data_IF_170857203304
#
_entry.id   IF_170857203304
#
_cell.length_a   1.000
_cell.length_b   1.000
_cell.length_c   1.000
_cell.angle_alpha   90.00
_cell.angle_beta   90.00
_cell.angle_gamma   90.00
#
_symmetry.space_group_name_H-M   'P 1'
#
loop_
_entity.id
_entity.type
_entity.pdbx_description
1 polymer ?
#
# COMPACT_ATOMS: atom_id res chain seq x y z
N UNK A 1 10.58 -13.41 -11.01
CA UNK A 1 9.88 -12.10 -11.17
C UNK A 1 9.61 -11.32 -9.92
N UNK A 2 10.11 -10.71 -9.38
CA UNK A 2 9.87 -9.72 -7.84
C UNK A 2 8.55 -9.67 -8.40
N UNK A 3 7.58 -9.09 -7.39
CA UNK A 3 6.62 -8.44 -7.18
C UNK A 3 6.54 -8.08 -5.59
N UNK A 4 6.02 -6.54 -5.69
CA UNK A 4 6.17 -5.99 -4.23
C UNK A 4 4.63 -5.82 -3.49
N UNK A 5 4.03 -6.23 -2.97
CA UNK A 5 2.82 -5.63 -1.91
C UNK A 5 3.23 -4.85 -1.33
N UNK A 6 2.62 -3.49 -1.43
CA UNK A 6 2.69 -2.86 -0.65
C UNK A 6 1.48 -2.51 0.10
N UNK A 7 1.48 -2.26 1.46
CA UNK A 7 0.61 -1.40 2.25
C UNK A 7 0.92 -0.45 3.82
N UNK A 8 0.77 0.78 3.91
CA UNK A 8 0.17 1.03 4.47
C UNK A 8 -0.27 1.13 5.78
N UNK A 9 -1.64 0.42 5.82
CA UNK A 9 -2.86 0.60 6.50
C UNK A 9 -3.29 -0.72 7.13
N UNK A 10 -2.70 -1.80 6.35
CA UNK A 10 -3.63 -3.06 6.80
C UNK A 10 -2.45 -4.09 7.82
N UNK A 11 -3.37 -4.74 8.52
CA UNK A 11 -2.41 -5.68 9.27
C UNK A 11 -1.78 -6.85 8.37
N UNK A 12 -0.25 -7.28 8.58
CA UNK A 12 0.69 -8.07 8.03
C UNK A 12 0.22 -9.33 7.45
N UNK A 13 -1.12 -10.05 8.67
CA UNK A 13 -1.59 -11.04 8.01
C UNK A 13 -3.60 -10.89 7.36
N UNK A 14 -3.35 -10.03 6.87
CA UNK A 14 -4.70 -9.45 5.82
C UNK A 14 -4.66 -10.50 5.09
N UNK A 15 -6.68 -11.13 5.41
CA UNK A 15 -6.84 -11.92 4.88
C UNK A 15 -6.71 -11.62 2.75
N UNK A 16 -6.72 -10.56 2.46
CA UNK A 16 -6.55 -9.93 1.32
C UNK A 16 -5.14 -10.28 0.50
N UNK A 17 -4.40 -9.48 1.50
CA UNK A 17 -3.16 -9.08 1.23
C UNK A 17 -1.75 -10.52 0.97
N UNK A 18 -2.09 -10.71 2.36
CA UNK A 18 -1.28 -11.96 2.91
C UNK A 18 -1.85 -13.40 2.34
N UNK A 19 -2.62 -13.84 2.62
CA UNK A 19 -3.46 -15.11 2.65
C UNK A 19 -3.78 -15.04 0.75
N UNK A 20 -4.27 -14.25 0.45
CA UNK A 20 -5.34 -14.48 -1.06
C UNK A 20 -4.04 -14.20 -2.27
N UNK A 21 -3.48 -12.89 -1.73
CA UNK A 21 -2.34 -12.58 -3.29
C UNK A 21 -1.30 -12.78 -3.06
N UNK A 22 -0.14 -12.42 -2.35
CA UNK A 22 1.03 -13.06 -1.22
C UNK A 22 1.33 -14.28 -1.98
N UNK A 23 0.67 -15.27 -0.93
CA UNK A 23 0.89 -16.56 -0.89
C UNK A 23 0.32 -17.17 -2.23
N UNK A 24 -0.52 -16.65 -2.54
CA UNK A 24 -0.95 -17.24 -4.15
C UNK A 24 0.38 -17.02 -5.32
N UNK A 25 0.78 -15.99 -4.96
CA UNK A 25 1.85 -15.59 -5.79
C UNK A 25 3.39 -16.07 -5.34
N UNK A 26 3.50 -16.42 -4.50
CA UNK A 26 4.53 -17.32 -3.67
C UNK A 26 3.99 -19.05 -4.62
N UNK A 27 3.34 -19.40 -4.25
CA UNK A 27 2.83 -20.94 -5.13
C UNK A 27 2.70 -20.70 -5.97
N UNK A 28 2.98 -19.86 -7.25
CA UNK A 28 3.51 -20.13 -8.69
C UNK A 28 4.66 -19.36 -9.35
N UNK A 29 5.27 -19.78 -8.21
CA UNK A 29 6.82 -19.15 -8.39
C UNK A 29 7.39 -17.68 -8.77
N UNK A 30 6.66 -16.98 -7.89
CA UNK A 30 7.13 -15.36 -7.42
C UNK A 30 7.99 -14.96 -6.83
N UNK A 31 8.74 -14.36 -6.35
CA UNK A 31 9.60 -13.67 -5.51
C UNK A 31 8.97 -12.49 -5.04
N UNK A 32 8.50 -12.59 -3.77
CA UNK A 32 7.11 -11.52 -3.34
C UNK A 32 7.76 -11.01 -1.82
N UNK A 33 7.42 -9.64 -2.03
CA UNK A 33 8.63 -8.85 -0.98
C UNK A 33 6.95 -8.41 -0.08
N UNK A 34 6.62 -8.15 0.93
CA UNK A 34 5.66 -7.83 1.46
C UNK A 34 5.48 -6.23 2.18
N UNK A 35 5.79 -5.17 2.06
CA UNK A 35 6.38 -4.13 2.85
C UNK A 35 4.75 -3.69 3.24
N UNK A 36 4.75 -3.64 4.74
CA UNK A 36 3.89 -3.96 5.39
C UNK A 36 4.36 -3.18 7.33
N UNK A 37 3.41 -2.40 8.00
CA UNK A 37 3.67 -2.14 9.87
C UNK A 37 3.62 -3.59 10.22
N UNK A 38 5.29 -3.46 10.45
CA UNK A 38 5.30 -4.70 11.35
C UNK A 38 6.55 -4.50 12.49
N UNK A 39 6.78 -5.39 13.16
CA UNK A 39 7.84 -5.35 14.33
C UNK A 39 9.32 -5.69 14.07
N UNK A 40 9.10 -6.86 12.84
CA UNK A 40 10.41 -7.21 12.44
C UNK A 40 10.05 -7.71 10.70
N UNK A 41 11.29 -7.64 10.19
CA UNK A 41 11.51 -8.38 9.14
C UNK A 41 11.45 -10.14 9.46
N UNK A 42 10.78 -10.77 8.40
CA UNK A 42 10.53 -12.12 8.33
C UNK A 42 9.68 -12.65 7.21
N UNK A 43 10.32 -14.18 7.08
CA UNK A 43 9.76 -14.65 6.11
C UNK A 43 8.49 -15.69 6.57
N UNK A 44 7.55 -15.52 5.91
CA UNK A 44 6.12 -16.19 6.45
C UNK A 44 5.46 -16.70 5.11
N UNK A 45 5.25 -17.94 4.94
CA UNK A 45 5.20 -19.17 4.13
C UNK A 45 5.46 -18.52 2.64
N UNK A 46 6.71 -18.74 2.98
CA UNK A 46 7.64 -18.19 1.56
C UNK A 46 7.21 -16.33 1.31
N UNK A 47 6.69 -16.09 1.93
CA UNK A 47 6.42 -14.35 1.74
C UNK A 47 7.43 -13.48 2.49
N UNK A 48 8.43 -13.07 1.82
CA UNK A 48 9.19 -11.65 2.73
C UNK A 48 8.39 -10.71 3.02
N UNK A 49 8.84 -10.59 4.34
CA UNK A 49 8.17 -9.19 5.09
C UNK A 49 8.84 -8.68 5.60
N UNK A 50 8.80 -7.17 5.01
CA UNK A 50 9.68 -6.11 5.43
C UNK A 50 9.02 -5.28 5.80
N UNK A 51 9.31 -5.11 7.48
CA UNK A 51 8.66 -4.41 8.60
C UNK A 51 8.94 -2.33 8.04
N UNK A 52 7.34 -1.97 7.62
CA UNK A 52 7.65 -0.58 8.18
C UNK A 52 7.26 -0.12 9.16
N UNK A 53 7.90 0.82 10.36
CA UNK A 53 7.75 1.70 11.40
C UNK A 53 6.42 1.77 12.02
N UNK A 54 6.00 1.03 12.84
CA UNK A 54 4.83 0.90 13.36
C UNK A 54 4.46 1.84 13.98
N UNK A 55 2.81 2.81 13.60
CA UNK A 55 2.53 4.10 13.84
C UNK A 55 1.28 3.66 14.76
N UNK A 56 0.77 4.41 15.82
CA UNK A 56 -0.34 4.43 16.29
C UNK A 56 -1.38 5.65 15.32
N UNK A 57 -2.52 5.36 14.99
CA UNK A 57 -3.40 6.39 14.30
C UNK A 57 -2.91 6.60 13.07
N UNK A 58 -3.93 7.35 12.54
CA UNK A 58 -3.92 7.46 10.79
C UNK A 58 -2.91 8.59 10.72
N UNK A 59 -2.52 10.05 11.15
CA UNK A 59 -1.70 10.85 11.06
C UNK A 59 -0.12 10.57 11.18
N UNK A 60 0.47 9.27 11.94
CA UNK A 60 1.53 8.49 11.90
C UNK A 60 2.16 8.10 10.50
N UNK A 61 1.13 7.94 9.80
CA UNK A 61 1.37 6.78 8.10
C UNK A 61 2.16 8.12 7.06
N UNK A 62 1.64 9.37 6.78
CA UNK A 62 1.94 9.68 6.12
C UNK A 62 3.47 10.43 6.38
N UNK A 63 3.70 10.50 7.81
CA UNK A 63 5.13 11.15 8.70
C UNK A 63 6.61 10.01 8.72
N UNK A 64 6.41 8.81 8.95
CA UNK A 64 7.06 7.86 9.19
C UNK A 64 6.50 6.17 8.32
N UNK A 65 5.56 5.99 8.03
CA UNK A 65 5.56 4.94 6.77
C UNK A 65 5.75 5.17 5.32
N UNK A 66 5.23 6.38 4.81
CA UNK A 66 5.15 6.67 3.34
C UNK A 66 6.59 6.38 3.59
N UNK A 67 7.33 7.71 4.23
CA UNK A 67 8.76 8.28 4.09
C UNK A 67 9.71 7.05 4.10
N UNK A 68 9.38 5.98 4.98
CA UNK A 68 10.42 4.33 4.95
C UNK A 68 9.72 3.47 3.95
N UNK A 69 8.44 3.82 3.33
CA UNK A 69 8.16 2.67 2.00
C UNK A 69 9.24 3.04 1.12
N UNK A 70 8.98 4.72 0.85
CA UNK A 70 9.50 5.04 -0.56
C UNK A 70 10.96 5.07 -0.53
N UNK A 71 11.58 4.98 1.05
CA UNK A 71 13.46 4.77 1.17
C UNK A 71 13.30 3.45 0.33
N UNK A 72 12.59 2.03 1.02
CA UNK A 72 12.50 1.04 0.27
C UNK A 72 12.65 0.88 -0.96
N UNK A 73 11.26 1.14 -1.42
CA UNK A 73 10.64 0.89 -2.97
C UNK A 73 12.01 1.50 -3.83
N UNK A 74 12.47 2.07 -4.05
CA UNK A 74 13.85 2.76 -4.41
C UNK A 74 15.01 1.86 -4.54
N UNK A 75 15.01 0.92 -3.79
CA UNK A 75 16.25 -0.16 -3.82
C UNK A 75 16.15 -0.95 -4.65
N UNK A 76 14.59 -1.21 -5.49
CA UNK A 76 14.02 -2.23 -5.72
C UNK A 76 15.13 -2.59 -7.82
N UNK A 77 14.91 -3.23 -8.51
CA UNK A 77 15.62 -3.35 -9.45
C UNK A 77 14.61 -2.73 -10.51
N UNK A 78 14.39 -2.39 -11.87
CA UNK A 78 13.86 -1.58 -12.57
C UNK A 78 12.74 -3.13 -13.03
N UNK A 79 13.21 -4.16 -13.00
CA UNK A 79 11.97 -5.79 -13.77
C UNK A 79 11.07 -5.60 -12.44
N UNK A 80 10.99 -4.80 -11.49
CA UNK A 80 10.23 -5.08 -10.16
C UNK A 80 8.73 -4.42 -10.39
N UNK A 81 7.29 -5.72 -10.30
CA UNK A 81 6.18 -4.95 -10.20
C UNK A 81 5.55 -4.97 -9.04
N UNK A 82 5.11 -3.61 -8.78
CA UNK A 82 4.71 -2.82 -7.52
C UNK A 82 3.07 -2.93 -7.23
N UNK A 83 2.33 -3.42 -6.40
CA UNK A 83 1.10 -3.77 -6.13
C UNK A 83 0.70 -3.09 -4.92
N UNK A 84 -0.21 -2.10 -4.86
CA UNK A 84 -0.35 -1.12 -3.49
C UNK A 84 -2.57 -1.12 -3.80
N UNK A 85 -2.50 -1.26 -1.88
CA UNK A 85 -3.67 -1.83 -1.36
C UNK A 85 -4.15 -0.53 -1.18
N UNK A 86 -3.01 0.73 -0.53
CA UNK A 86 -4.07 1.87 0.22
C UNK A 86 -4.55 3.36 -0.86
N UNK A 87 -5.02 4.17 -0.86
CA UNK A 87 -5.22 5.11 -1.52
C UNK A 87 -4.22 6.05 -1.82
N UNK A 88 -3.62 6.31 -0.37
CA UNK A 88 -2.76 7.72 -0.05
C UNK A 88 -1.25 7.06 -1.00
N UNK A 89 -1.28 5.89 -1.06
CA UNK A 89 0.22 5.29 -2.08
C UNK A 89 -0.05 5.69 -3.58
N UNK A 90 -1.27 6.52 -3.91
CA UNK A 90 -1.16 6.59 -5.50
C UNK A 90 -0.25 7.49 -5.88
N UNK A 91 -0.11 8.81 -4.57
CA UNK A 91 1.02 8.87 -5.30
C UNK A 91 2.34 8.97 -5.31
N UNK A 92 2.07 7.53 -4.95
CA UNK A 92 4.09 7.03 -4.87
C UNK A 92 3.60 6.11 -6.39
N UNK A 93 2.43 5.35 -6.39
CA UNK A 93 2.40 4.79 -7.78
C UNK A 93 2.67 5.27 -8.72
N UNK A 94 2.02 6.24 -9.05
CA UNK A 94 1.97 7.38 -9.92
C UNK A 94 3.72 8.20 -10.47
N UNK A 95 4.13 8.17 -9.26
CA UNK A 95 5.75 8.12 -9.40
C UNK A 95 6.98 6.83 -9.32
N UNK A 96 6.31 6.06 -8.98
CA UNK A 96 7.16 4.79 -9.25
C UNK A 96 6.73 4.71 -11.20
N UNK A 97 5.40 5.02 -11.83
CA UNK A 97 5.07 4.57 -13.07
C UNK A 97 5.94 5.63 -13.59
N UNK A 98 6.21 6.44 -13.19
CA UNK A 98 7.13 7.30 -14.27
C UNK A 98 8.17 6.77 -14.09
N UNK A 99 8.96 6.36 -13.40
CA UNK A 99 9.99 6.00 -13.38
C UNK A 99 10.20 4.76 -14.35
N UNK A 100 9.16 4.50 -14.77
CA UNK A 100 9.52 2.98 -15.73
C UNK A 100 8.86 1.45 -15.41
N UNK A 101 8.45 1.22 -13.72
CA UNK A 101 8.04 0.53 -13.02
C UNK A 101 6.40 0.14 -14.00
N UNK A 102 6.44 -1.35 -13.80
CA UNK A 102 4.54 -2.00 -13.59
C UNK A 102 4.07 -1.87 -12.25
N UNK A 103 3.15 -0.62 -12.51
CA UNK A 103 2.24 -0.50 -10.96
C UNK A 103 1.16 -1.20 -11.15
N UNK A 104 0.25 -1.86 -9.91
CA UNK A 104 -0.99 -2.17 -10.18
C UNK A 104 -1.69 -1.70 -8.81
N UNK A 105 -2.47 -1.09 -8.83
CA UNK A 105 -3.85 -0.22 -7.58
C UNK A 105 -4.45 -1.43 -7.76
N UNK A 106 -4.95 -2.36 -6.35
CA UNK A 106 -6.03 -2.94 -5.98
C UNK A 106 -6.53 -2.26 -4.75
N UNK A 107 -7.70 -1.66 -5.00
CA UNK A 107 -8.58 -0.79 -3.83
C UNK A 107 -9.38 -1.93 -3.40
N UNK A 108 -9.69 -2.41 -1.94
CA UNK A 108 -10.40 -3.64 -1.79
C UNK A 108 -12.05 -3.15 -0.39
N UNK A 109 -11.78 -1.29 -0.97
CA UNK A 109 -12.73 -0.62 -0.10
C UNK A 109 -13.18 0.58 -0.79
N UNK A 110 -14.34 0.80 -0.56
CA UNK A 110 -15.28 2.45 -1.37
C UNK A 110 -14.37 3.13 -0.50
N UNK A 111 -13.31 3.68 -0.55
CA UNK A 111 -12.74 5.06 0.05
C UNK A 111 -13.23 6.02 0.43
N UNK A 112 -13.68 6.70 -0.45
CA UNK A 112 -15.19 7.81 -1.08
C UNK A 112 -15.96 7.57 -0.21
N UNK A 113 -16.92 6.47 -0.44
CA UNK A 113 -18.20 5.78 0.27
C UNK A 113 -17.80 6.16 1.70
N UNK A 114 -16.58 5.34 2.40
CA UNK A 114 -16.08 5.10 3.87
C UNK A 114 -15.96 6.35 4.33
N UNK A 115 -15.47 7.59 3.76
CA UNK A 115 -15.12 9.06 4.23
C UNK A 115 -16.40 9.50 4.06
N UNK A 116 -17.41 9.45 3.16
CA UNK A 116 -19.00 10.21 3.00
C UNK A 116 -19.54 10.02 4.16
N UNK A 117 -19.22 8.95 5.00
CA UNK A 117 -20.77 7.73 5.77
C UNK A 117 -19.76 8.36 6.97
N UNK A 118 -18.84 9.04 7.70
CA UNK A 118 -17.79 9.00 8.91
C UNK A 118 -19.14 10.48 8.92
N UNK A 119 -19.16 10.42 10.14
CA UNK A 119 -20.54 11.57 10.96
C UNK A 119 -19.77 12.39 11.89
N UNK A 120 -18.65 11.50 12.15
CA UNK A 120 -17.77 12.48 13.13
C UNK A 120 -16.69 13.13 12.85
N UNK A 121 -16.17 13.92 11.40
CA UNK A 121 -15.55 14.46 10.43
C UNK A 121 -16.14 15.78 10.30
N UNK A 122 -15.59 17.08 10.50
CA UNK A 122 -15.77 18.25 10.27
C UNK A 122 -15.98 18.25 8.57
N UNK A 123 -17.51 18.94 8.29
CA UNK A 123 -18.16 18.48 6.84
C UNK A 123 -16.75 19.42 5.67
N UNK A 124 -16.19 20.13 6.03
CA UNK A 124 -14.89 20.80 5.11
C UNK A 124 -13.65 20.26 5.09
N UNK A 125 -13.49 19.25 5.93
CA UNK A 125 -12.49 18.19 5.61
C UNK A 125 -13.03 17.29 4.82
N UNK A 126 -14.16 16.87 5.04
CA UNK A 126 -14.82 15.63 4.43
C UNK A 126 -14.91 15.91 2.89
N UNK A 127 -15.37 16.69 2.82
CA UNK A 127 -15.53 17.31 1.20
C UNK A 127 -14.40 17.67 0.58
N UNK A 128 -13.11 17.88 1.00
CA UNK A 128 -11.55 18.11 0.94
C UNK A 128 -11.43 16.67 1.09
N UNK A 129 -11.07 16.20 1.54
CA UNK A 129 -10.83 14.54 1.63
C UNK A 129 -11.15 13.89 0.35
N UNK A 130 -12.69 14.12 0.17
CA UNK A 130 -13.42 12.95 -0.78
C UNK A 130 -12.89 13.74 -2.44
N UNK A 131 -13.09 15.06 -2.10
CA UNK A 131 -12.40 15.62 -3.73
C UNK A 131 -11.28 15.31 -4.28
N UNK A 132 -10.19 15.24 -3.03
CA UNK A 132 -8.49 14.79 -3.43
C UNK A 132 -8.50 13.27 -3.37
N UNK A 133 -9.45 12.05 -2.92
CA UNK A 133 -9.67 11.37 -2.90
C UNK A 133 -9.73 10.77 -4.48
N UNK A 134 -10.83 11.13 -5.09
CA UNK A 134 -11.72 10.85 -6.40
C UNK A 134 -10.78 11.35 -7.37
N UNK A 135 -9.71 12.44 -7.09
CA UNK A 135 -9.12 12.87 -8.43
C UNK A 135 -7.62 12.12 -8.49
N UNK A 136 -7.03 11.76 -7.01
CA UNK A 136 -6.28 10.30 -7.19
C UNK A 136 -6.84 9.26 -7.80
N UNK A 137 -7.64 8.55 -7.29
CA UNK A 137 -8.30 7.23 -8.13
C UNK A 137 -8.12 7.73 -9.47
N UNK A 138 -8.82 8.36 -9.51
CA UNK A 138 -9.29 8.33 -11.52
C UNK A 138 -7.49 8.78 -12.09
N UNK A 139 -6.45 8.98 -11.59
CA UNK A 139 -5.59 8.72 -12.42
C UNK A 139 -4.25 7.64 -11.95
N UNK A 140 -4.70 7.19 -11.39
CA UNK A 140 -4.34 5.66 -10.99
C UNK A 140 -5.01 4.53 -11.89
#
# INVERSE_FOLDING_TARGET
MKVVQLSSAHYVFDNRIFNKISKSLVNNGYDVDLLIQHTKDEVVDGVNVIALPKVSGKLGRPFKVIPSLFRKVIEYPSKTIFHFHDPELIPMGLLLRFFGYKVIYDIHEDSVTDIEQKNYLNPLLKKISTIVLKKLESLA
#
